data_IF_840065585306
#
_entry.id   IF_840065585306
#
_cell.length_a   1.000
_cell.length_b   1.000
_cell.length_c   1.000
_cell.angle_alpha   90.00
_cell.angle_beta   90.00
_cell.angle_gamma   90.00
#
_symmetry.space_group_name_H-M   'P 1'
#
loop_
_entity.id
_entity.type
_entity.pdbx_description
1 polymer ?
#
# COMPACT_ATOMS: atom_id res chain seq x y z
N UNK A 1 -35.85 17.46 -7.99
CA UNK A 1 -35.49 15.88 -7.77
C UNK A 1 -34.07 16.06 -7.29
N UNK A 2 -33.87 15.59 -5.94
CA UNK A 2 -32.69 15.53 -5.28
C UNK A 2 -31.73 14.89 -5.45
N UNK A 3 -30.89 14.57 -6.58
CA UNK A 3 -29.74 13.19 -6.27
C UNK A 3 -29.42 12.75 -5.25
N UNK A 4 -29.24 11.91 -4.53
CA UNK A 4 -28.51 11.63 -3.26
C UNK A 4 -27.29 10.77 -4.01
N UNK A 5 -26.34 11.27 -3.44
CA UNK A 5 -25.19 11.49 -3.53
C UNK A 5 -24.73 10.44 -3.11
N UNK A 6 -24.50 8.82 -2.96
CA UNK A 6 -23.91 7.89 -2.33
C UNK A 6 -22.24 8.13 -2.11
N UNK A 7 -22.30 8.75 -1.85
CA UNK A 7 -20.62 8.89 -1.17
C UNK A 7 -20.21 7.72 -0.96
N UNK A 8 -19.96 6.95 -1.79
CA UNK A 8 -18.97 5.62 -1.60
C UNK A 8 -17.56 5.88 -1.31
N UNK A 9 -17.42 6.40 0.18
CA UNK A 9 -16.06 6.32 0.92
C UNK A 9 -15.65 4.77 0.67
N UNK A 10 -14.38 5.33 -0.28
CA UNK A 10 -13.47 4.05 0.00
C UNK A 10 -12.74 4.18 1.66
N UNK A 11 -12.96 2.93 2.13
CA UNK A 11 -12.09 2.93 3.27
C UNK A 11 -10.20 1.81 2.87
N UNK A 12 -9.56 2.75 3.52
CA UNK A 12 -8.04 2.52 3.47
C UNK A 12 -8.01 1.22 4.05
N UNK A 13 -7.20 0.03 3.72
CA UNK A 13 -7.50 -1.42 4.68
C UNK A 13 -5.96 -1.44 5.36
N UNK A 14 -4.85 -0.41 5.14
CA UNK A 14 -3.85 -0.18 5.76
C UNK A 14 -3.85 1.21 6.51
N UNK A 15 -2.54 1.52 7.14
CA UNK A 15 -2.20 2.33 7.80
C UNK A 15 -0.90 2.90 7.48
N UNK A 16 -0.61 4.82 7.77
CA UNK A 16 0.92 5.03 7.63
C UNK A 16 1.99 3.99 8.89
N UNK A 17 2.40 3.57 8.50
CA UNK A 17 3.71 2.70 9.22
C UNK A 17 3.51 1.38 9.44
N UNK A 18 2.21 0.73 8.77
CA UNK A 18 2.40 -0.16 8.21
C UNK A 18 3.39 -1.59 7.37
N UNK A 19 3.53 -2.39 8.27
CA UNK A 19 4.62 -3.41 7.22
C UNK A 19 3.37 -4.01 6.47
N UNK A 20 4.10 -3.89 5.25
CA UNK A 20 3.48 -4.48 3.99
C UNK A 20 4.66 -5.41 3.14
N UNK A 21 4.22 -6.55 2.09
CA UNK A 21 5.12 -6.84 0.94
C UNK A 21 4.18 -5.95 -0.08
N UNK A 22 5.59 -5.70 -1.32
CA UNK A 22 4.89 -5.27 -2.52
C UNK A 22 5.21 -6.27 -3.74
N UNK A 23 4.22 -6.77 -4.26
CA UNK A 23 4.52 -7.62 -5.07
C UNK A 23 4.87 -6.68 -6.43
N UNK A 24 6.23 -6.60 -6.91
CA UNK A 24 6.67 -5.75 -8.03
C UNK A 24 7.49 -7.68 -9.21
N UNK A 25 6.80 -7.30 -10.46
CA UNK A 25 7.66 -8.25 -10.83
C UNK A 25 7.60 -9.79 -11.02
N UNK A 26 6.74 -10.31 -10.29
CA UNK A 26 6.94 -11.61 -9.63
C UNK A 26 7.99 -11.64 -8.14
N UNK A 27 8.88 -10.64 -7.81
CA UNK A 27 8.92 -10.49 -7.08
C UNK A 27 8.35 -9.78 -5.85
N UNK A 28 8.00 -10.42 -4.41
CA UNK A 28 8.01 -9.98 -3.35
C UNK A 28 8.88 -9.16 -2.29
N UNK A 29 8.83 -7.67 -2.19
CA UNK A 29 9.54 -6.92 -1.12
C UNK A 29 9.27 -6.37 -0.04
N UNK A 30 9.95 -6.70 0.58
CA UNK A 30 9.64 -5.89 2.11
C UNK A 30 9.72 -4.69 2.07
N UNK A 31 8.21 -3.99 2.92
CA UNK A 31 8.42 -2.47 2.99
C UNK A 31 7.64 -1.46 4.18
N UNK A 32 6.89 -0.34 3.93
CA UNK A 32 6.19 0.27 5.19
C UNK A 32 5.62 1.55 4.01
N UNK A 33 4.53 1.27 4.36
CA UNK A 33 3.75 2.13 3.94
C UNK A 33 3.65 3.72 4.77
N UNK A 34 4.49 5.03 3.85
CA UNK A 34 5.08 6.06 3.98
C UNK A 34 3.98 7.39 4.12
N UNK A 35 3.21 6.99 3.49
CA UNK A 35 1.98 8.04 2.89
C UNK A 35 0.66 7.45 2.14
N UNK A 36 -0.52 7.92 2.77
CA UNK A 36 -1.85 7.57 2.27
C UNK A 36 -2.31 8.91 1.71
N UNK A 37 -2.58 8.55 0.41
CA UNK A 37 -3.51 9.75 -0.48
C UNK A 37 -4.93 9.51 -0.65
N UNK A 38 -5.86 9.96 -0.48
CA UNK A 38 -7.39 9.33 -0.45
C UNK A 38 -7.20 11.05 -1.72
N UNK A 39 -7.99 10.40 -2.91
CA UNK A 39 -8.54 11.08 -3.90
C UNK A 39 -9.56 10.61 -4.35
N UNK A 40 -10.61 11.70 -4.68
CA UNK A 40 -11.98 11.46 -5.39
C UNK A 40 -12.32 9.93 -5.60
N UNK A 41 -11.67 9.19 -6.56
CA UNK A 41 -12.26 7.67 -6.67
C UNK A 41 -11.43 6.63 -5.98
N UNK A 42 -10.30 7.12 -5.27
CA UNK A 42 -9.20 5.86 -4.90
C UNK A 42 -8.63 6.23 -3.77
N UNK A 43 -7.41 5.41 -3.57
CA UNK A 43 -6.20 5.59 -2.63
C UNK A 43 -4.82 5.38 -3.13
N UNK A 44 -4.24 5.84 -3.15
CA UNK A 44 -2.95 6.20 -3.01
C UNK A 44 -2.02 5.32 -2.34
N UNK A 45 -1.11 4.63 -2.05
CA UNK A 45 -0.64 4.06 -0.73
C UNK A 45 0.93 4.35 -1.70
N UNK A 46 1.66 4.94 -0.49
CA UNK A 46 3.39 5.51 -0.98
C UNK A 46 4.36 4.12 0.19
N UNK A 47 5.05 3.66 -0.65
CA UNK A 47 5.25 2.31 0.42
C UNK A 47 6.99 2.89 -0.17
N UNK A 48 7.65 2.72 1.05
CA UNK A 48 9.14 2.32 1.04
C UNK A 48 9.45 1.30 1.07
N UNK A 49 10.16 0.38 -0.10
CA UNK A 49 10.79 -0.67 0.14
C UNK A 49 12.01 -1.28 1.12
N UNK A 50 12.10 -2.32 1.49
CA UNK A 50 13.90 -2.17 2.27
C UNK A 50 14.91 -2.31 1.41
N UNK A 51 15.65 -1.86 1.56
CA UNK A 51 17.14 -2.63 0.64
C UNK A 51 16.82 -4.30 0.73
N UNK A 52 17.36 -4.68 -0.53
CA UNK A 52 17.64 -5.92 -1.10
C UNK A 52 19.10 -6.27 -1.61
N UNK A 53 19.67 -7.14 -0.82
CA UNK A 53 21.31 -7.71 -1.57
C UNK A 53 21.84 -6.37 -1.50
N UNK A 54 21.94 -5.45 -0.48
CA UNK A 54 22.76 -4.20 -0.54
C UNK A 54 22.71 -3.29 -1.49
N UNK A 55 21.19 -3.61 -2.38
CA UNK A 55 20.63 -2.48 -2.85
C UNK A 55 19.50 -1.30 -1.79
N UNK A 56 19.63 0.28 -2.71
CA UNK A 56 18.57 1.05 -2.19
C UNK A 56 17.25 0.80 -1.98
N UNK A 57 16.81 0.55 -1.03
CA UNK A 57 15.17 0.51 -0.64
C UNK A 57 14.59 1.24 -2.02
N UNK A 58 13.37 1.39 -2.94
CA UNK A 58 12.99 2.18 -3.69
C UNK A 58 11.22 2.94 -2.98
N UNK A 59 10.54 3.68 -3.95
CA UNK A 59 9.61 4.22 -3.08
C UNK A 59 8.92 3.92 -4.34
N UNK A 60 7.44 3.15 -3.89
CA UNK A 60 6.16 2.78 -4.60
C UNK A 60 5.00 3.18 -4.52
N UNK A 61 4.67 3.67 -5.68
CA UNK A 61 3.11 3.98 -5.45
C UNK A 61 2.21 3.62 -6.41
N UNK A 62 1.55 2.71 -4.71
CA UNK A 62 -0.13 2.17 -5.87
C UNK A 62 -1.38 2.53 -5.47
N UNK A 63 -1.99 3.02 -6.78
CA UNK A 63 -3.20 3.44 -6.60
C UNK A 63 -4.77 2.14 -6.74
N UNK A 64 -5.42 2.14 -5.92
CA UNK A 64 -6.63 1.39 -5.68
C UNK A 64 -7.72 2.34 -5.62
N UNK A 65 -8.85 2.25 -6.43
CA UNK A 65 -10.40 2.56 -6.67
C UNK A 65 -11.19 1.46 -5.81
N UNK A 66 -10.29 0.45 -4.61
CA UNK A 66 -11.52 -0.22 -3.60
C UNK A 66 -10.79 -0.27 -2.27
N UNK A 67 -9.71 0.38 -2.23
CA UNK A 67 -9.06 0.26 -1.29
C UNK A 67 -8.14 -0.95 -1.28
N UNK A 68 -8.10 -2.06 -1.51
CA UNK A 68 -7.33 -2.94 -1.58
C UNK A 68 -6.53 -3.22 -2.98
N UNK A 69 -5.31 -3.56 -2.69
CA UNK A 69 -4.27 -4.27 -4.13
C UNK A 69 -3.41 -5.54 -3.84
N UNK A 70 -3.33 -5.99 -5.25
CA UNK A 70 -3.72 -7.18 -5.26
C UNK A 70 -1.46 -7.27 -5.40
N UNK A 71 -1.15 -6.46 -5.42
CA UNK A 71 0.18 -6.37 -5.31
C UNK A 71 0.97 -5.57 -3.69
N UNK A 72 -0.18 -5.30 -3.15
CA UNK A 72 -0.10 -4.86 -1.72
C UNK A 72 -0.15 -5.97 -0.67
N UNK A 73 0.51 -6.52 -0.06
CA UNK A 73 -0.39 -7.54 1.12
C UNK A 73 0.43 -6.96 2.49
N UNK A 74 -0.58 -7.49 3.08
CA UNK A 74 0.41 -7.07 5.36
C UNK A 74 1.61 -8.50 5.19
N UNK A 75 2.57 -7.62 6.06
CA UNK A 75 3.82 -8.47 5.77
C UNK A 75 3.37 -9.27 7.01
N UNK A 76 3.46 -10.36 7.55
CA UNK A 76 4.01 -11.63 7.98
C UNK A 76 4.70 -10.52 9.26
N UNK A 77 4.18 -10.71 10.53
CA UNK A 77 3.88 -10.01 11.88
C UNK A 77 5.50 -10.66 12.83
N UNK A 78 6.15 -11.11 11.34
CA UNK A 78 7.95 -12.22 11.97
C UNK A 78 8.85 -12.14 11.29
N UNK A 79 9.17 -10.70 10.80
CA UNK A 79 11.00 -10.75 9.93
C UNK A 79 11.40 -10.67 11.56
N UNK A 80 11.32 -11.80 12.32
CA UNK A 80 12.43 -11.97 13.01
C UNK A 80 13.96 -11.59 12.62
N UNK A 81 14.70 -10.78 12.61
CA UNK A 81 16.14 -10.63 12.69
C UNK A 81 16.64 -12.35 12.83
N UNK A 82 17.64 -12.95 11.63
CA UNK A 82 18.75 -13.69 12.09
C UNK A 82 19.69 -13.16 11.06
#
# INVERSE_FOLDING_TARGET
>A
MTATQIVNTIVSTYQVGDRVEVERKGQSTPGRISSIHRRDHGIEYVVHTDAVDGGMGCVVNLWTTSGQSSFLRPAPAGGASR
#
